data_IF_749390427470
#
_entry.id   IF_749390427470
#
_cell.length_a   1.000
_cell.length_b   1.000
_cell.length_c   1.000
_cell.angle_alpha   90.00
_cell.angle_beta   90.00
_cell.angle_gamma   90.00
#
_symmetry.space_group_name_H-M   'P 1'
#
loop_
_entity.id
_entity.type
_entity.pdbx_description
1 polymer ?
#
# COMPACT_ATOMS: atom_id res chain seq x y z
N UNK A 1 11.62 -2.12 37.03
CA UNK A 1 10.86 -3.30 36.15
C UNK A 1 9.83 -2.46 35.25
N UNK A 2 9.60 -0.54 35.56
CA UNK A 2 9.15 0.40 34.87
C UNK A 2 9.21 0.80 33.78
N UNK A 3 10.51 1.59 33.84
CA UNK A 3 11.39 2.08 33.40
C UNK A 3 11.64 1.91 31.57
N UNK A 4 12.25 0.91 31.89
CA UNK A 4 12.40 -0.38 30.14
C UNK A 4 11.62 -0.58 29.73
N UNK A 5 10.06 -0.43 30.29
CA UNK A 5 8.68 -0.81 29.31
C UNK A 5 8.34 0.66 28.51
N UNK A 6 8.65 1.90 29.36
CA UNK A 6 8.56 2.79 28.68
C UNK A 6 9.86 3.24 27.45
N UNK A 7 10.79 2.93 27.86
CA UNK A 7 11.74 2.80 26.99
C UNK A 7 11.92 2.23 25.31
N UNK A 8 11.25 0.77 25.68
CA UNK A 8 10.72 -0.12 24.79
C UNK A 8 9.59 0.46 24.28
N UNK A 9 8.34 1.03 24.45
CA UNK A 9 7.37 1.24 24.23
C UNK A 9 7.31 2.57 22.84
N UNK A 10 8.25 3.46 23.41
CA UNK A 10 9.11 4.44 22.35
C UNK A 10 9.46 4.17 21.33
N UNK A 11 10.43 3.22 21.59
CA UNK A 11 10.94 2.70 20.59
C UNK A 11 9.95 2.25 19.67
N UNK A 12 9.54 1.13 20.01
CA UNK A 12 8.43 0.38 18.93
C UNK A 12 7.76 1.73 18.21
N UNK A 13 7.02 2.89 18.95
CA UNK A 13 6.23 3.42 18.08
C UNK A 13 7.15 4.45 17.07
N UNK A 14 8.60 4.90 17.27
CA UNK A 14 9.92 5.16 16.81
C UNK A 14 9.92 4.64 15.43
N UNK A 15 9.95 3.34 15.39
CA UNK A 15 10.34 2.05 14.55
C UNK A 15 9.10 2.20 13.70
N UNK A 16 8.10 2.45 14.06
CA UNK A 16 6.65 1.82 13.44
C UNK A 16 6.34 3.27 12.78
N UNK A 17 6.40 4.10 13.29
CA UNK A 17 6.63 5.89 12.33
C UNK A 17 7.56 6.13 11.28
N UNK A 18 8.98 5.68 11.47
CA UNK A 18 9.85 5.49 10.45
C UNK A 18 9.61 4.16 9.25
N UNK A 19 8.66 3.27 9.74
CA UNK A 19 8.63 2.40 8.64
C UNK A 19 7.30 2.43 7.93
N UNK A 20 6.46 3.01 8.48
CA UNK A 20 5.32 3.59 8.35
C UNK A 20 5.48 4.87 7.39
N UNK A 21 6.38 5.72 7.72
CA UNK A 21 6.73 7.34 7.46
C UNK A 21 7.51 6.94 5.67
N UNK A 22 8.42 5.57 6.39
CA UNK A 22 9.42 5.56 4.74
C UNK A 22 8.01 4.67 3.57
N UNK A 23 7.30 4.29 4.15
CA UNK A 23 5.73 3.33 2.99
C UNK A 23 5.29 4.49 3.02
N UNK A 24 4.88 5.65 3.35
CA UNK A 24 3.87 6.77 3.28
C UNK A 24 5.21 7.41 2.06
N UNK A 25 6.69 7.70 2.34
CA UNK A 25 7.42 8.47 1.39
C UNK A 25 7.62 7.10 0.57
N UNK A 26 7.54 6.17 0.07
CA UNK A 26 7.82 5.21 -0.83
C UNK A 26 6.66 5.64 -1.79
N UNK A 27 5.38 5.45 -0.79
CA UNK A 27 4.30 5.89 -1.48
C UNK A 27 4.22 7.29 -2.49
N UNK A 28 4.46 8.13 -2.03
CA UNK A 28 5.53 9.50 -2.43
C UNK A 28 4.20 10.39 -3.24
N UNK A 29 2.79 9.77 -3.31
CA UNK A 29 1.94 10.76 -3.75
C UNK A 29 2.20 11.05 -5.67
N UNK A 30 2.92 9.83 -6.16
CA UNK A 30 2.23 10.03 -7.67
C UNK A 30 1.16 8.96 -8.17
N UNK A 31 0.23 9.81 -8.72
CA UNK A 31 -1.15 9.32 -8.89
C UNK A 31 -1.40 7.78 -9.65
N UNK A 32 0.23 7.83 -10.49
CA UNK A 32 0.21 6.60 -11.18
C UNK A 32 0.08 5.24 -10.07
N UNK A 33 0.77 5.13 -9.24
CA UNK A 33 0.74 3.98 -8.12
C UNK A 33 -0.86 3.40 -7.55
N UNK A 34 -1.61 4.54 -7.67
CA UNK A 34 -2.90 4.49 -7.73
C UNK A 34 -3.85 3.66 -9.05
N UNK A 35 -3.04 4.22 -10.00
CA UNK A 35 -3.41 3.82 -11.27
C UNK A 35 -3.07 2.34 -11.56
N UNK A 36 -1.66 2.06 -11.28
CA UNK A 36 -1.06 0.04 -11.13
C UNK A 36 -2.20 -0.69 -10.26
N UNK A 37 -2.59 -0.25 -9.10
CA UNK A 37 -3.30 -1.02 -7.88
C UNK A 37 -4.76 -1.34 -8.98
N UNK A 38 -5.24 0.22 -9.60
CA UNK A 38 -6.74 -0.27 -9.98
C UNK A 38 -6.67 -0.77 -11.15
N UNK A 39 -5.76 -1.26 -11.90
CA UNK A 39 -5.65 -1.95 -13.16
C UNK A 39 -5.29 -3.39 -12.80
N UNK A 40 -4.48 -3.88 -11.65
CA UNK A 40 -4.82 -5.06 -10.57
C UNK A 40 -6.07 -5.64 -10.28
N UNK A 41 -6.69 -4.58 -9.98
CA UNK A 41 -7.85 -4.81 -9.49
C UNK A 41 -9.05 -5.20 -10.29
N UNK A 42 -9.08 -4.35 -11.48
CA UNK A 42 -10.00 -4.08 -12.92
C UNK A 42 -9.81 -5.40 -13.74
N UNK A 43 -8.54 -5.61 -13.67
CA UNK A 43 -7.95 -6.10 -15.28
C UNK A 43 -8.26 -7.87 -15.01
N UNK A 44 -7.43 -9.16 -15.72
CA UNK A 44 -7.64 -9.75 -15.96
C UNK A 44 -7.34 -11.07 -14.86
N UNK A 45 -6.58 -10.70 -14.52
CA UNK A 45 -5.87 -10.93 -13.05
C UNK A 45 -6.40 -10.57 -12.11
N UNK A 46 -7.19 -9.70 -11.83
CA UNK A 46 -8.08 -9.09 -10.10
C UNK A 46 -9.50 -9.60 -10.51
N UNK A 47 -10.31 -8.83 -11.11
CA UNK A 47 -12.31 -9.13 -10.98
C UNK A 47 -12.63 -9.49 -12.27
N UNK A 48 -11.46 -9.89 -13.44
CA UNK A 48 -11.90 -10.10 -14.79
C UNK A 48 -13.24 -9.30 -15.24
N UNK A 49 -13.29 -8.07 -14.63
CA UNK A 49 -14.43 -7.17 -15.24
C UNK A 49 -14.04 -6.99 -16.70
N UNK A 50 -12.95 -6.34 -17.37
CA UNK A 50 -12.72 -6.61 -18.54
C UNK A 50 -12.39 -7.79 -19.51
N UNK A 51 -13.46 -8.27 -19.86
CA UNK A 51 -13.67 -9.36 -20.55
C UNK A 51 -14.16 -9.06 -21.75
N UNK A 52 -13.94 -9.48 -23.13
CA UNK A 52 -14.38 -8.55 -24.65
C UNK A 52 -14.12 -7.04 -24.93
N UNK A 53 -12.95 -7.21 -24.94
CA UNK A 53 -12.52 -6.23 -26.19
C UNK A 53 -12.97 -7.23 -27.73
N UNK A 54 -13.98 -7.34 -28.59
CA UNK A 54 -13.52 -8.16 -29.75
C UNK A 54 -14.56 -8.96 -29.71
N UNK A 55 -15.72 -8.78 -29.02
CA UNK A 55 -16.91 -9.85 -29.96
C UNK A 55 -17.24 -8.70 -31.13
N UNK A 56 -16.74 -8.45 -32.08
CA UNK A 56 -17.03 -7.48 -33.24
C UNK A 56 -17.97 -8.32 -34.14
N UNK A 57 -19.52 -8.29 -33.91
CA UNK A 57 -20.03 -8.23 -34.93
C UNK A 57 -21.69 -7.67 -34.64
#
# INVERSE_FOLDING_TARGET
>A
MGDLSLLATMAIVLGVALVGGMAARLLRLPVIIGYLVSGIVIGPYGLKLVREVGDVE
#
